data_IF_937483065553
#
_entry.id   IF_937483065553
#
_cell.length_a   1.000
_cell.length_b   1.000
_cell.length_c   1.000
_cell.angle_alpha   90.00
_cell.angle_beta   90.00
_cell.angle_gamma   90.00
#
_symmetry.space_group_name_H-M   'P 1'
#
loop_
_entity.id
_entity.type
_entity.pdbx_description
1 polymer ?
#
# COMPACT_ATOMS: atom_id res chain seq x y z
N UNK A 1 -26.45 10.86 22.77
CA UNK A 1 -25.10 11.27 22.96
C UNK A 1 -24.68 11.12 22.03
N UNK A 2 -24.15 12.08 21.63
CA UNK A 2 -23.04 11.87 20.17
C UNK A 2 -21.65 11.06 20.92
N UNK A 3 -21.17 9.59 20.52
CA UNK A 3 -20.04 9.04 20.85
C UNK A 3 -19.18 9.88 20.40
N UNK A 4 -18.13 10.57 20.96
CA UNK A 4 -17.17 11.77 20.99
C UNK A 4 -15.98 11.35 20.37
N UNK A 5 -16.03 11.28 18.79
CA UNK A 5 -14.68 10.51 18.27
C UNK A 5 -13.11 10.81 18.73
N UNK A 6 -12.80 9.58 19.28
CA UNK A 6 -10.77 9.62 19.75
C UNK A 6 -10.33 10.56 18.53
N UNK A 7 -9.50 11.34 18.85
CA UNK A 7 -8.62 11.82 18.31
C UNK A 7 -7.40 11.07 17.20
N UNK A 8 -7.62 11.07 16.21
CA UNK A 8 -6.85 10.25 14.92
C UNK A 8 -5.66 10.89 14.61
N UNK A 9 -4.48 10.56 14.78
CA UNK A 9 -3.21 11.38 14.01
C UNK A 9 -2.34 10.50 13.35
N UNK A 10 -1.76 10.62 12.22
CA UNK A 10 -0.88 10.00 12.20
C UNK A 10 0.22 10.64 11.69
N UNK A 11 1.44 10.13 12.41
CA UNK A 11 2.43 10.34 12.13
C UNK A 11 3.77 9.96 10.98
N UNK A 12 4.12 10.51 9.69
CA UNK A 12 4.43 10.34 8.73
C UNK A 12 5.89 10.73 8.55
N UNK A 13 6.88 10.32 7.64
CA UNK A 13 8.28 10.57 7.62
C UNK A 13 7.74 11.63 6.29
N UNK A 14 8.66 12.98 7.06
CA UNK A 14 8.41 14.64 6.35
C UNK A 14 9.41 13.74 4.92
N UNK A 15 9.50 14.71 4.15
CA UNK A 15 10.39 14.89 2.69
C UNK A 15 11.71 15.48 3.02
N UNK A 16 12.12 15.98 1.88
CA UNK A 16 13.82 16.22 1.56
C UNK A 16 13.92 17.61 2.31
N UNK A 17 12.72 18.49 2.41
CA UNK A 17 12.49 19.95 2.59
C UNK A 17 12.26 19.75 4.38
N UNK A 18 11.94 18.79 4.74
CA UNK A 18 11.64 18.77 5.90
C UNK A 18 9.79 18.80 6.59
N UNK A 19 9.17 19.27 5.86
CA UNK A 19 7.89 19.86 5.71
C UNK A 19 6.83 18.92 4.87
N UNK A 20 6.85 19.02 4.20
CA UNK A 20 5.85 18.11 2.47
C UNK A 20 6.02 16.55 3.27
N UNK A 21 5.06 15.72 2.19
CA UNK A 21 4.67 14.50 2.98
C UNK A 21 6.38 13.64 1.75
N UNK A 22 6.72 12.86 2.81
CA UNK A 22 8.08 12.12 1.93
C UNK A 22 7.89 10.92 1.21
N UNK A 23 8.54 10.26 0.35
CA UNK A 23 7.91 9.14 -0.47
C UNK A 23 8.43 7.73 0.72
N UNK A 24 6.98 7.70 0.93
CA UNK A 24 7.14 6.64 1.98
C UNK A 24 5.88 5.60 1.77
N UNK A 25 5.99 4.45 1.33
CA UNK A 25 5.22 3.29 1.10
C UNK A 25 4.20 3.09 1.78
N UNK A 26 4.53 2.50 3.40
CA UNK A 26 4.20 2.36 4.60
C UNK A 26 3.43 3.70 5.00
N UNK A 27 3.72 4.88 5.30
CA UNK A 27 3.07 6.40 5.46
C UNK A 27 1.48 6.26 4.44
N UNK A 28 1.63 6.06 3.44
CA UNK A 28 0.89 6.37 2.22
C UNK A 28 -0.47 4.97 2.42
N UNK A 29 0.49 3.52 2.76
CA UNK A 29 -0.65 2.44 3.02
C UNK A 29 -1.59 3.18 4.57
N UNK A 30 -1.40 3.69 5.79
CA UNK A 30 -1.60 3.78 6.25
C UNK A 30 -3.17 5.56 6.39
N UNK A 31 -2.01 5.90 5.07
CA UNK A 31 -3.14 6.97 5.12
C UNK A 31 -4.33 6.90 3.87
N UNK A 32 -3.75 6.23 3.08
CA UNK A 32 -5.16 5.86 2.21
C UNK A 32 -6.25 4.92 3.02
N UNK A 33 -5.49 3.48 4.49
CA UNK A 33 -6.91 3.13 4.92
C UNK A 33 -7.53 4.57 5.90
N UNK A 34 -6.93 5.58 6.52
CA UNK A 34 -7.46 6.32 7.18
C UNK A 34 -8.36 6.63 6.35
N UNK A 35 -8.35 7.36 5.05
CA UNK A 35 -9.38 8.19 3.70
C UNK A 35 -10.19 7.16 3.73
N UNK A 36 -9.87 5.83 3.46
CA UNK A 36 -10.90 5.23 2.76
C UNK A 36 -12.10 4.65 4.10
N UNK A 37 -11.60 4.90 5.07
CA UNK A 37 -12.61 4.87 6.60
C UNK A 37 -13.54 5.73 6.61
N UNK A 38 -13.30 7.10 6.24
CA UNK A 38 -13.89 8.33 5.56
C UNK A 38 -13.86 8.65 7.46
N UNK A 39 -13.11 8.40 8.22
CA UNK A 39 -12.66 8.98 9.76
C UNK A 39 -12.52 10.34 9.24
N UNK A 40 -12.12 11.22 10.05
CA UNK A 40 -11.58 12.66 10.22
C UNK A 40 -10.14 12.55 11.11
N UNK A 41 -9.44 12.45 10.47
CA UNK A 41 -7.44 12.29 11.05
C UNK A 41 -6.64 13.62 10.52
N UNK A 42 -5.99 14.00 11.27
CA UNK A 42 -4.69 14.83 10.99
C UNK A 42 -3.86 13.95 10.47
N UNK A 43 -3.00 14.24 9.84
CA UNK A 43 -1.52 13.87 9.57
C UNK A 43 -0.43 14.93 9.97
N UNK A 44 0.87 14.58 10.26
CA UNK A 44 1.79 15.72 11.23
C UNK A 44 2.81 14.71 10.19
N UNK A 45 3.70 15.58 9.62
CA UNK A 45 5.35 15.08 9.05
C UNK A 45 6.12 15.65 9.86
N UNK A 46 7.02 14.30 10.28
CA UNK A 46 7.99 14.63 10.87
C UNK A 46 9.80 14.23 10.19
N UNK A 47 10.60 15.67 10.55
CA UNK A 47 11.15 15.57 10.34
C UNK A 47 12.33 14.35 11.21
N UNK A 48 12.65 13.54 10.53
CA UNK A 48 13.43 12.38 11.44
C UNK A 48 15.28 13.21 11.54
N UNK A 49 15.60 14.51 11.14
CA UNK A 49 16.65 14.71 11.20
C UNK A 49 16.49 15.66 12.62
N UNK A 50 15.52 16.50 12.75
CA UNK A 50 15.25 17.37 13.40
C UNK A 50 13.71 17.32 14.56
N UNK A 51 13.66 15.95 15.26
CA UNK A 51 12.52 15.65 15.73
C UNK A 51 12.15 16.69 17.19
N UNK A 52 10.95 16.88 17.09
CA UNK A 52 10.37 18.12 18.12
C UNK A 52 10.75 16.89 19.37
N UNK A 53 10.16 18.06 20.69
CA UNK A 53 10.32 17.12 21.42
C UNK A 53 8.67 16.92 22.37
N UNK A 54 7.78 16.96 21.41
CA UNK A 54 6.46 16.25 21.43
C UNK A 54 6.68 15.03 20.62
N UNK A 55 6.88 14.97 19.66
CA UNK A 55 7.54 13.46 19.19
C UNK A 55 8.16 12.41 19.38
N UNK A 56 9.46 13.02 20.15
CA UNK A 56 9.93 12.39 21.08
C UNK A 56 9.44 11.77 22.15
N UNK A 57 8.58 12.49 22.48
CA UNK A 57 7.55 11.92 24.08
C UNK A 57 6.82 10.45 23.88
N UNK A 58 6.27 11.10 22.42
CA UNK A 58 5.37 10.33 22.08
C UNK A 58 5.54 8.48 21.27
N UNK A 59 6.83 9.01 20.71
CA UNK A 59 7.78 7.61 20.21
C UNK A 59 8.79 7.75 20.88
N UNK A 60 9.57 7.24 21.52
CA UNK A 60 10.85 7.90 21.74
C UNK A 60 12.21 6.31 20.76
N UNK A 61 11.31 5.80 20.30
CA UNK A 61 11.92 4.81 19.57
C UNK A 61 12.15 4.84 18.50
N UNK A 62 12.02 5.99 18.07
CA UNK A 62 11.91 6.83 16.23
C UNK A 62 11.27 5.95 15.15
N UNK A 63 10.20 4.77 15.14
CA UNK A 63 9.63 4.40 14.59
C UNK A 63 8.95 5.44 13.92
N UNK A 64 8.89 5.08 12.11
CA UNK A 64 7.63 5.97 11.24
C UNK A 64 7.05 5.11 10.58
N UNK A 65 6.08 4.66 10.19
CA UNK A 65 4.81 5.85 10.61
C UNK A 65 4.66 5.63 12.40
N UNK A 66 4.14 6.70 12.65
CA UNK A 66 3.20 5.82 13.72
C UNK A 66 2.08 6.51 13.70
N UNK A 67 0.90 6.00 14.68
CA UNK A 67 -0.23 6.56 14.65
C UNK A 67 -0.29 6.78 16.26
N UNK A 68 -1.10 8.01 16.70
CA UNK A 68 -1.84 8.46 18.02
C UNK A 68 -3.60 8.73 18.03
N UNK A 69 -3.92 7.32 18.49
CA UNK A 69 -5.33 7.23 18.81
C UNK A 69 -5.85 7.67 19.91
N UNK A 70 -6.82 8.54 20.71
CA UNK A 70 -6.88 8.90 21.42
C UNK A 70 -5.50 9.61 22.53
N UNK A 71 -5.57 8.94 23.33
CA UNK A 71 -3.88 9.22 24.04
C UNK A 71 -3.35 7.85 23.53
N UNK A 72 -3.37 6.93 22.97
CA UNK A 72 -2.56 5.65 22.82
C UNK A 72 -1.61 5.77 20.83
N UNK A 73 -0.40 5.38 21.40
CA UNK A 73 0.35 5.47 20.46
C UNK A 73 0.77 4.10 19.91
N UNK A 74 0.44 3.85 18.86
CA UNK A 74 0.70 2.67 18.08
C UNK A 74 2.06 2.86 17.00
N UNK A 75 2.39 1.61 17.17
CA UNK A 75 3.54 1.41 16.08
C UNK A 75 3.36 0.01 15.53
N UNK A 76 4.64 0.16 14.23
CA UNK A 76 4.04 -1.06 13.40
C UNK A 76 3.07 -0.83 12.12
N UNK A 77 3.22 -0.81 10.90
CA UNK A 77 2.20 -0.69 10.00
C UNK A 77 1.48 -1.54 10.28
N UNK A 78 1.78 -3.14 9.91
CA UNK A 78 0.59 -4.02 9.83
C UNK A 78 -0.10 -3.66 11.27
N UNK A 79 0.23 -3.65 12.42
CA UNK A 79 -0.74 -3.88 13.46
C UNK A 79 -1.60 -2.70 13.47
N UNK A 80 -1.06 -1.38 13.47
CA UNK A 80 -1.66 0.04 12.98
C UNK A 80 -2.52 -0.13 12.40
N UNK A 81 -2.81 -1.04 10.80
CA UNK A 81 -3.73 -1.53 10.25
C UNK A 81 -4.94 -2.15 10.46
N UNK A 82 -4.47 -3.66 11.40
CA UNK A 82 -5.20 -4.43 11.52
C UNK A 82 -6.27 -3.83 13.06
N UNK A 83 -5.48 -2.83 13.87
CA UNK A 83 -5.92 -2.47 14.83
C UNK A 83 -7.26 -1.09 14.12
N UNK A 84 -6.97 -0.08 13.20
CA UNK A 84 -7.48 0.27 12.67
C UNK A 84 -8.75 -0.48 11.59
N UNK A 85 -8.96 -1.17 11.40
CA UNK A 85 -9.59 -2.63 10.75
C UNK A 85 -10.66 -2.75 11.73
N UNK A 86 -10.07 -3.36 12.85
CA UNK A 86 -11.10 -3.92 14.30
C UNK A 86 -11.73 -2.73 15.10
N UNK A 87 -11.29 -1.28 15.19
CA UNK A 87 -11.78 -0.34 15.90
C UNK A 87 -12.91 0.49 14.84
N UNK A 88 -12.53 0.94 13.87
CA UNK A 88 -13.18 1.62 12.83
C UNK A 88 -14.27 0.76 12.17
N UNK A 89 -14.95 -0.14 12.37
CA UNK A 89 -15.80 -0.85 12.11
C UNK A 89 -17.32 -0.21 12.22
N UNK A 90 -18.17 -1.37 11.01
CA UNK A 90 -19.52 -1.45 10.81
C UNK A 90 -19.98 -1.06 11.87
N UNK A 91 -21.28 -0.45 12.41
CA UNK A 91 -22.03 0.55 10.76
C UNK A 91 -21.47 1.77 10.70
N UNK A 92 -20.50 2.24 11.45
CA UNK A 92 -19.93 3.84 11.43
C UNK A 92 -19.03 3.66 10.45
N UNK A 93 -17.85 2.57 9.88
CA UNK A 93 -17.40 2.86 8.99
C UNK A 93 -17.04 1.62 8.23
N UNK A 94 -16.67 1.36 6.92
CA UNK A 94 -16.45 0.34 6.21
C UNK A 94 -15.89 -1.17 6.39
N UNK A 95 -15.82 -1.75 6.30
CA UNK A 95 -14.98 -2.93 6.56
C UNK A 95 -14.12 -2.99 5.07
N UNK A 96 -12.82 -2.84 5.24
CA UNK A 96 -11.78 -2.39 4.00
C UNK A 96 -10.95 -4.22 4.09
N UNK A 97 -10.50 -5.18 4.71
CA UNK A 97 -10.36 -5.98 4.60
C UNK A 97 -10.90 -7.06 3.24
N UNK A 98 -10.02 -7.48 2.03
CA UNK A 98 -10.08 -8.24 1.19
C UNK A 98 -11.07 -9.41 1.93
N UNK A 99 -12.05 -9.71 0.75
CA UNK A 99 -13.40 -11.34 0.97
C UNK A 99 -12.16 -12.24 0.15
N UNK A 100 -11.37 -12.44 -0.88
CA UNK A 100 -10.58 -13.11 -1.12
C UNK A 100 -8.90 -13.11 -0.78
N UNK A 101 -8.52 -14.43 0.03
CA UNK A 101 -7.77 -14.04 0.82
C UNK A 101 -6.39 -14.40 -0.06
N UNK A 102 -6.62 -14.80 -1.29
CA UNK A 102 -5.09 -14.35 -2.35
C UNK A 102 -4.90 -13.04 -3.26
N UNK A 103 -6.05 -12.19 -2.71
CA UNK A 103 -5.85 -10.56 -3.04
C UNK A 103 -4.73 -10.12 -1.92
N UNK A 104 -4.88 -10.80 -0.66
CA UNK A 104 -3.85 -9.87 0.17
C UNK A 104 -2.17 -10.75 0.03
N UNK A 105 -1.93 -11.91 -0.57
CA UNK A 105 -0.89 -12.43 -1.02
C UNK A 105 -0.17 -12.00 -2.32
N UNK A 106 -1.42 -11.56 -3.32
CA UNK A 106 -0.97 -10.98 -4.78
C UNK A 106 -0.06 -9.98 -4.76
N UNK A 107 0.98 -9.90 -5.39
CA UNK A 107 2.36 -8.93 -5.61
C UNK A 107 2.83 -8.84 -4.71
N UNK A 108 3.32 -8.89 -3.64
CA UNK A 108 3.70 -9.30 -2.61
C UNK A 108 5.15 -9.12 -2.31
N UNK A 109 5.57 -9.60 -3.26
CA UNK A 109 7.03 -10.51 -3.61
C UNK A 109 7.86 -8.97 -4.47
N UNK A 110 6.94 -8.36 -5.54
CA UNK A 110 6.94 -7.06 -6.26
C UNK A 110 8.08 -6.09 -5.77
N UNK A 111 7.80 -5.83 -4.79
CA UNK A 111 8.39 -4.31 -4.02
C UNK A 111 10.12 -5.14 -3.47
N UNK A 112 10.08 -6.30 -2.92
CA UNK A 112 11.37 -6.86 -3.03
C UNK A 112 12.52 -7.26 -3.89
N UNK A 113 12.09 -7.79 -5.03
CA UNK A 113 12.57 -8.04 -5.95
C UNK A 113 12.76 -6.67 -7.12
N UNK A 114 12.37 -5.66 -7.17
CA UNK A 114 12.26 -4.74 -7.43
C UNK A 114 13.52 -3.85 -6.52
N UNK A 115 13.05 -3.90 -5.50
CA UNK A 115 14.58 -3.46 -4.21
C UNK A 115 15.87 -4.05 -4.66
N UNK A 116 15.96 -5.74 -5.14
CA UNK A 116 17.32 -5.97 -5.17
C UNK A 116 17.60 -5.81 -6.71
N UNK A 117 16.78 -5.24 -7.71
CA UNK A 117 17.09 -5.23 -9.00
C UNK A 117 17.65 -3.48 -9.08
N UNK A 118 17.21 -2.65 -8.35
CA UNK A 118 17.54 -1.22 -8.31
C UNK A 118 18.33 -1.12 -7.49
N UNK A 119 19.10 -1.47 -6.66
CA UNK A 119 20.24 -1.48 -5.71
C UNK A 119 21.45 -2.45 -5.99
N UNK A 120 21.13 -3.20 -6.71
CA UNK A 120 22.00 -4.32 -7.77
C UNK A 120 23.44 -3.59 -7.95
N UNK A 121 24.52 -3.20 -8.34
CA UNK A 121 25.68 -2.48 -8.64
C UNK A 121 26.89 -3.37 -9.78
N UNK A 122 26.24 -4.70 -9.75
CA UNK A 122 27.19 -6.04 -10.26
C UNK A 122 26.49 -5.78 -11.62
N UNK A 123 26.95 -5.68 -12.93
CA UNK A 123 26.03 -5.71 -14.40
C UNK A 123 26.37 -7.52 -14.41
N UNK A 124 26.71 -7.76 -14.28
CA UNK A 124 26.28 -9.61 -14.19
C UNK A 124 24.90 -10.63 -13.74
N UNK A 125 24.75 -9.75 -13.08
CA UNK A 125 23.30 -10.21 -12.36
C UNK A 125 21.86 -9.35 -12.91
N UNK A 126 22.52 -8.15 -13.88
CA UNK A 126 21.28 -7.46 -14.22
C UNK A 126 20.00 -7.93 -14.52
N UNK A 127 20.60 -9.09 -15.69
CA UNK A 127 19.38 -9.57 -16.60
C UNK A 127 18.45 -10.63 -15.75
N UNK A 128 19.17 -11.53 -14.85
CA UNK A 128 18.34 -12.31 -13.89
C UNK A 128 17.31 -11.21 -13.03
N UNK A 129 17.54 -10.75 -12.42
CA UNK A 129 17.03 -9.73 -11.40
C UNK A 129 15.94 -8.84 -12.17
N UNK A 130 16.22 -8.77 -13.33
CA UNK A 130 15.25 -7.95 -14.11
C UNK A 130 14.14 -9.02 -14.66
N UNK A 131 14.66 -9.94 -14.91
CA UNK A 131 13.33 -11.31 -15.22
C UNK A 131 12.65 -11.76 -13.93
N UNK A 132 13.46 -11.72 -13.10
CA UNK A 132 13.08 -11.81 -11.11
C UNK A 132 11.52 -11.23 -11.27
N UNK A 133 11.82 -9.94 -11.44
CA UNK A 133 10.80 -8.63 -11.33
C UNK A 133 9.40 -8.92 -12.33
N UNK A 134 10.55 -9.02 -13.79
CA UNK A 134 9.17 -9.01 -14.63
C UNK A 134 8.29 -10.42 -14.47
N UNK A 135 8.91 -11.53 -14.07
CA UNK A 135 8.29 -12.91 -13.59
C UNK A 135 7.19 -12.31 -12.42
N UNK A 136 7.52 -11.48 -10.89
CA UNK A 136 6.63 -11.06 -10.47
C UNK A 136 5.41 -10.08 -10.62
N UNK A 137 5.68 -9.27 -11.82
CA UNK A 137 4.21 -8.21 -12.19
C UNK A 137 3.87 -9.43 -13.09
N UNK A 138 4.36 -10.33 -13.80
CA UNK A 138 3.34 -11.11 -14.96
C UNK A 138 2.48 -11.95 -14.16
N UNK A 139 3.24 -12.32 -12.55
CA UNK A 139 2.17 -13.21 -11.52
C UNK A 139 0.63 -12.38 -11.30
N UNK A 140 1.16 -10.91 -10.70
CA UNK A 140 0.04 -10.50 -10.54
C UNK A 140 -0.68 -9.89 -11.41
N UNK A 141 -0.06 -9.71 -12.52
CA UNK A 141 -0.85 -9.18 -14.29
C UNK A 141 -2.14 -10.40 -14.37
N UNK A 142 -1.83 -11.95 -14.16
CA UNK A 142 -2.21 -12.93 -14.18
C UNK A 142 -3.41 -12.89 -13.47
N UNK A 143 -3.02 -12.76 -12.02
CA UNK A 143 -4.29 -12.27 -10.56
C UNK A 143 -5.61 -11.32 -11.52
N UNK A 144 -4.82 -10.14 -11.87
CA UNK A 144 -5.65 -9.43 -12.07
C UNK A 144 -6.86 -9.67 -13.19
N UNK A 145 -6.10 -10.68 -13.95
CA UNK A 145 -6.79 -10.75 -15.35
C UNK A 145 -7.90 -11.91 -15.27
N UNK A 146 -7.86 -12.61 -14.03
CA UNK A 146 -8.16 -13.93 -13.69
C UNK A 146 -9.45 -13.59 -13.01
N UNK A 147 -10.81 -13.83 -13.52
CA UNK A 147 -11.49 -13.56 -12.66
C UNK A 147 -12.47 -14.06 -11.29
N UNK A 148 -12.67 -13.21 -10.82
CA UNK A 148 -12.79 -13.42 -8.80
C UNK A 148 -14.20 -14.42 -9.11
N UNK A 149 -14.44 -15.09 -7.96
CA UNK A 149 -15.53 -15.90 -7.93
C UNK A 149 -16.91 -15.49 -7.87
N UNK A 150 -16.82 -13.53 -7.39
CA UNK A 150 -17.92 -12.88 -7.38
C UNK A 150 -18.69 -12.38 -8.72
N UNK A 151 -17.30 -12.71 -9.40
CA UNK A 151 -17.48 -12.14 -11.12
C UNK A 151 -18.18 -13.91 -11.75
N UNK A 152 -17.99 -14.91 -11.46
CA UNK A 152 -18.59 -15.68 -12.18
C UNK A 152 -20.26 -16.03 -11.87
N UNK A 153 -21.00 -15.99 -13.42
CA UNK A 153 -22.42 -16.57 -12.61
C UNK A 153 -22.44 -17.86 -13.28
N UNK A 154 -22.51 -18.46 -12.48
CA UNK A 154 -23.42 -20.25 -12.77
C UNK A 154 -24.12 -20.31 -13.51
N UNK A 155 -24.22 -19.36 -14.12
CA UNK A 155 -26.14 -19.62 -14.78
C UNK A 155 -25.68 -19.50 -16.21
N UNK A 156 -23.98 -18.32 -16.67
CA UNK A 156 -23.69 -18.12 -17.76
C UNK A 156 -23.00 -19.20 -18.59
N UNK A 157 -23.51 -20.33 -19.49
CA UNK A 157 -22.58 -21.10 -20.53
C UNK A 157 -21.25 -20.45 -21.21
N UNK A 158 -21.22 -19.26 -21.20
CA UNK A 158 -20.07 -18.50 -22.29
C UNK A 158 -19.20 -17.55 -21.46
N UNK A 159 -17.70 -18.32 -21.44
CA UNK A 159 -16.77 -17.93 -21.30
C UNK A 159 -16.03 -17.38 -19.82
N UNK A 160 -15.17 -18.25 -19.02
CA UNK A 160 -13.79 -17.81 -18.48
C UNK A 160 -13.13 -16.72 -19.09
N UNK A 161 -13.21 -15.57 -18.88
CA UNK A 161 -13.35 -14.22 -19.33
C UNK A 161 -12.20 -13.64 -18.73
N UNK A 162 -11.96 -12.46 -19.51
CA UNK A 162 -10.83 -11.53 -18.70
C UNK A 162 -11.73 -11.13 -17.84
N UNK A 163 -10.81 -10.99 -17.00
CA UNK A 163 -11.73 -10.18 -15.28
C UNK A 163 -12.22 -8.58 -15.26
N UNK A 164 -13.24 -7.87 -15.02
CA UNK A 164 -13.43 -6.25 -15.49
C UNK A 164 -13.60 -5.89 -14.49
N UNK A 165 -13.04 -6.70 -13.05
CA UNK A 165 -12.77 -5.88 -11.79
C UNK A 165 -11.73 -4.55 -12.09
N UNK A 166 -11.46 -3.29 -10.91
CA UNK A 166 -10.97 -2.37 -10.77
C UNK A 166 -10.00 -2.59 -10.20
N UNK A 167 -9.79 -3.38 -8.92
CA UNK A 167 -8.77 -3.37 -7.88
C UNK A 167 -8.95 -4.84 -7.70
N UNK A 168 -7.99 -4.82 -6.57
CA UNK A 168 -7.09 -6.06 -6.48
C UNK A 168 -8.77 -7.01 -5.92
N UNK A 169 -9.28 -7.14 -5.33
CA UNK A 169 -10.32 -7.64 -4.87
C UNK A 169 -12.21 -7.45 -5.28
N UNK A 170 -12.37 -6.69 -6.35
CA UNK A 170 -13.34 -6.35 -6.72
C UNK A 170 -13.50 -4.60 -7.36
N UNK A 171 -14.58 -3.90 -6.91
CA UNK A 171 -14.77 -2.90 -7.89
C UNK A 171 -14.32 -1.98 -6.71
N UNK A 172 -14.24 -2.39 -5.35
CA UNK A 172 -14.02 -0.97 -4.32
C UNK A 172 -12.33 -1.58 -4.03
N UNK A 173 -11.78 -0.26 -3.32
CA UNK A 173 -10.68 -0.53 -2.63
C UNK A 173 -10.57 -0.86 -1.80
N UNK A 174 -9.95 -1.98 -0.81
CA UNK A 174 -9.13 -2.77 -0.05
C UNK A 174 -7.97 -2.53 1.22
N UNK A 175 -7.66 -3.37 2.19
CA UNK A 175 -6.80 -3.27 2.44
C UNK A 175 -5.31 -3.51 1.81
N UNK A 176 -5.20 -4.95 0.74
CA UNK A 176 -4.78 -4.89 -0.35
C UNK A 176 -4.15 -4.20 -1.28
N UNK A 177 -4.84 -3.26 -1.20
CA UNK A 177 -4.79 -2.26 -2.38
C UNK A 177 -3.82 -1.08 -1.57
N UNK A 178 -4.40 -0.77 -0.36
CA UNK A 178 -3.66 0.30 0.09
C UNK A 178 -2.29 -0.09 0.73
N UNK A 179 -1.64 -1.57 0.58
CA UNK A 179 -0.55 -2.25 0.74
C UNK A 179 0.23 -2.28 -0.44
N UNK A 180 -0.70 -2.69 -1.95
CA UNK A 180 0.33 -2.61 -3.02
C UNK A 180 0.55 -1.51 -3.82
N UNK A 181 -0.14 -0.97 -4.18
CA UNK A 181 -0.53 0.69 -4.42
C UNK A 181 0.75 1.55 -4.42
N UNK A 182 1.28 2.04 -3.26
CA UNK A 182 2.22 2.49 -2.96
C UNK A 182 3.28 1.99 -3.47
N UNK A 183 3.38 0.94 -2.85
CA UNK A 183 4.69 0.44 -3.49
C UNK A 183 4.70 0.12 -5.10
N UNK A 184 3.80 -0.34 -6.09
CA UNK A 184 3.82 -0.45 -7.26
C UNK A 184 4.18 1.21 -7.77
N UNK A 185 3.54 2.13 -7.27
CA UNK A 185 3.74 3.80 -7.81
C UNK A 185 5.07 4.02 -7.88
N UNK A 186 6.51 4.05 -6.67
CA UNK A 186 7.24 3.72 -6.40
C UNK A 186 8.54 3.02 -7.50
N UNK A 187 7.68 1.55 -7.37
CA UNK A 187 8.81 1.10 -8.76
C UNK A 187 8.04 1.73 -10.07
N UNK A 188 6.79 1.95 -10.53
CA UNK A 188 6.26 2.41 -11.87
C UNK A 188 7.49 3.99 -11.95
N UNK A 189 7.80 4.95 -11.09
CA UNK A 189 7.63 5.95 -10.90
C UNK A 189 9.46 6.06 -11.28
N UNK A 190 10.47 4.93 -10.49
CA UNK A 190 11.59 4.74 -10.47
C UNK A 190 12.45 4.03 -11.63
N UNK A 191 11.15 3.45 -12.16
CA UNK A 191 12.15 2.35 -13.81
C UNK A 191 11.49 3.08 -14.89
N UNK A 192 10.43 4.73 -14.83
CA UNK A 192 10.33 5.24 -15.81
C UNK A 192 11.73 6.44 -15.90
N UNK A 193 12.24 6.51 -14.55
CA UNK A 193 13.57 7.45 -14.23
C UNK A 193 14.60 6.94 -15.17
N UNK A 194 14.76 6.01 -14.42
CA UNK A 194 15.86 5.21 -14.81
C UNK A 194 16.17 4.37 -16.06
N UNK A 195 15.15 3.75 -16.66
CA UNK A 195 15.28 3.14 -17.73
C UNK A 195 14.12 3.33 -18.82
N UNK A 196 13.86 4.67 -19.67
CA UNK A 196 13.28 5.02 -20.28
C UNK A 196 13.19 4.18 -21.43
N UNK A 197 14.00 2.94 -22.02
CA UNK A 197 13.34 1.55 -22.49
C UNK A 197 12.66 0.71 -22.24
N UNK A 198 12.55 0.29 -21.06
CA UNK A 198 11.86 -0.40 -19.74
C UNK A 198 10.38 0.03 -20.38
N UNK A 199 9.75 1.44 -19.85
CA UNK A 199 8.68 1.60 -19.82
C UNK A 199 8.34 1.44 -21.18
N UNK A 200 8.30 0.72 -22.16
CA UNK A 200 7.81 0.70 -23.39
C UNK A 200 7.31 -1.26 -23.48
N UNK A 201 8.24 -1.89 -22.62
CA UNK A 201 7.64 -3.08 -22.23
C UNK A 201 6.07 -3.33 -20.95
N UNK A 202 6.50 -1.89 -19.94
CA UNK A 202 5.43 -2.37 -18.89
C UNK A 202 4.64 -1.98 -19.38
N UNK A 203 4.12 -0.98 -19.96
CA UNK A 203 2.92 -0.74 -20.94
C UNK A 203 2.52 -1.27 -21.55
N UNK A 204 2.79 -2.32 -22.27
CA UNK A 204 2.30 -3.98 -22.92
C UNK A 204 1.93 -4.52 -21.53
N UNK A 205 2.07 -4.55 -20.33
CA UNK A 205 1.78 -5.76 -19.32
C UNK A 205 0.98 -5.48 -18.35
N UNK A 206 0.28 -3.81 -18.59
CA UNK A 206 -0.55 -3.46 -17.70
C UNK A 206 -1.20 -2.79 -18.33
#
# INVERSE_FOLDING_TARGET
MAEEQPQVELFVKAGSDGAKIGNCPFSQRLFMVLWLKGVTFNVTTVDTKRRTETVQKLCPGGQLPFLLYGTEVHTDTNKIEEFLEAVLCPPRYPKLAALNPESNTSGLDIFAKFSAYIKNSNPALNDNLEKGLLKALKVLDNYLTSPLPEEVDETSAEDEGISQRKFLDGNELTLADCNLLPKLHIVQEDMSCRFPCFCHSLKATV
#
